data_IF_219292572121
#
_entry.id   IF_219292572121
#
_cell.length_a   1.000
_cell.length_b   1.000
_cell.length_c   1.000
_cell.angle_alpha   90.00
_cell.angle_beta   90.00
_cell.angle_gamma   90.00
#
_symmetry.space_group_name_H-M   'P 1'
#
loop_
_entity.id
_entity.type
_entity.pdbx_description
1 polymer ?
#
# COMPACT_ATOMS: atom_id res chain seq x y z
N UNK A 1 57.76 8.09 -0.13
CA UNK A 1 55.95 7.39 -0.30
C UNK A 1 55.37 7.39 -1.56
N UNK A 2 55.14 5.69 -1.56
CA UNK A 2 54.09 5.45 -2.77
C UNK A 2 52.42 5.69 -2.86
N UNK A 3 52.40 6.96 -3.64
CA UNK A 3 51.09 7.46 -4.22
C UNK A 3 50.28 5.63 -4.83
N UNK A 4 48.52 5.64 -4.73
CA UNK A 4 48.16 4.52 -4.84
C UNK A 4 47.35 4.81 -5.45
N UNK A 5 46.39 4.48 -6.64
CA UNK A 5 45.51 4.65 -7.36
C UNK A 5 44.03 3.99 -6.85
N UNK A 6 43.07 4.26 -6.31
CA UNK A 6 41.52 3.44 -6.19
C UNK A 6 40.89 3.95 -7.51
N UNK A 7 40.40 2.86 -7.98
CA UNK A 7 39.34 2.09 -8.95
C UNK A 7 38.43 2.06 -8.84
N UNK A 8 36.99 2.47 -9.02
CA UNK A 8 35.52 2.31 -9.10
C UNK A 8 35.01 1.79 -9.49
N UNK A 9 34.32 0.97 -9.97
CA UNK A 9 33.05 -0.02 -9.99
C UNK A 9 32.19 -0.29 -9.54
N UNK A 10 31.74 1.31 -10.55
CA UNK A 10 30.11 1.00 -10.37
C UNK A 10 29.31 0.16 -10.58
N UNK A 11 28.01 0.09 -10.22
CA UNK A 11 27.02 -1.14 -10.53
C UNK A 11 26.06 -0.37 -11.56
N UNK A 12 25.98 -1.01 -12.81
CA UNK A 12 24.97 -0.89 -13.77
C UNK A 12 23.95 -0.21 -13.25
N UNK A 13 22.92 -0.62 -11.86
CA UNK A 13 21.75 -0.11 -12.12
C UNK A 13 21.88 0.82 -11.03
N UNK A 14 22.65 2.07 -11.20
CA UNK A 14 23.16 3.31 -10.58
C UNK A 14 22.91 3.89 -11.04
N UNK A 15 22.88 5.46 -11.46
CA UNK A 15 22.65 6.57 -11.81
C UNK A 15 23.83 7.60 -11.54
N UNK A 16 24.46 8.03 -12.46
CA UNK A 16 25.61 9.40 -11.66
C UNK A 16 24.98 10.38 -11.78
N UNK A 17 23.47 10.59 -11.87
CA UNK A 17 22.31 11.58 -12.35
C UNK A 17 22.25 11.50 -10.55
N UNK A 18 23.10 12.91 -9.67
CA UNK A 18 22.70 12.49 -7.90
C UNK A 18 23.45 11.95 -7.27
N UNK A 19 24.52 11.29 -7.96
CA UNK A 19 25.43 10.82 -7.27
C UNK A 19 26.66 11.65 -6.54
N UNK A 20 27.29 11.07 -5.30
CA UNK A 20 28.13 11.88 -4.80
C UNK A 20 29.27 11.11 -4.68
N UNK A 21 30.54 11.43 -4.56
CA UNK A 21 31.60 11.22 -3.45
C UNK A 21 31.88 11.87 -2.89
N UNK A 22 32.80 12.00 -1.75
CA UNK A 22 33.36 12.69 -0.77
C UNK A 22 34.43 12.18 -0.35
N UNK A 23 35.40 12.60 -0.36
CA UNK A 23 37.07 12.03 0.10
C UNK A 23 37.46 13.70 1.39
N UNK A 24 37.37 13.15 2.89
CA UNK A 24 37.28 13.49 3.49
C UNK A 24 37.05 14.85 3.53
N UNK A 25 35.81 15.06 3.36
CA UNK A 25 34.88 16.37 3.08
C UNK A 25 35.52 17.23 1.39
N UNK A 26 35.62 16.44 0.83
CA UNK A 26 35.95 17.25 -0.58
C UNK A 26 34.91 16.45 -1.20
N UNK A 27 34.45 17.03 -2.23
CA UNK A 27 33.85 16.93 -3.41
C UNK A 27 34.60 16.07 -4.69
N UNK A 28 34.18 14.72 -5.08
CA UNK A 28 35.07 14.53 -6.31
C UNK A 28 34.27 13.96 -7.34
N UNK A 29 34.85 14.19 -8.01
CA UNK A 29 34.14 13.73 -9.74
C UNK A 29 34.37 12.45 -9.45
N UNK A 30 33.03 11.90 -10.53
CA UNK A 30 32.18 10.47 -10.84
C UNK A 30 32.42 10.26 -12.42
N UNK A 31 32.53 9.09 -13.08
CA UNK A 31 33.76 8.00 -11.81
C UNK A 31 34.92 8.45 -12.52
N UNK A 32 36.01 9.23 -11.73
CA UNK A 32 37.32 9.19 -11.88
C UNK A 32 38.15 8.34 -10.96
N UNK A 33 39.28 7.58 -11.48
CA UNK A 33 40.31 6.93 -10.50
C UNK A 33 40.97 7.85 -9.39
N UNK A 34 41.10 7.88 -8.43
CA UNK A 34 41.74 8.87 -7.42
C UNK A 34 43.33 8.57 -6.85
N UNK A 35 44.22 9.00 -7.33
CA UNK A 35 45.70 8.75 -7.02
C UNK A 35 46.10 9.78 -6.42
N UNK A 36 46.61 9.28 -5.02
CA UNK A 36 46.86 10.18 -3.72
C UNK A 36 47.81 9.20 -3.09
N UNK A 37 48.63 10.31 -2.05
CA UNK A 37 48.71 9.40 -1.07
C UNK A 37 47.60 9.15 0.37
N UNK A 38 47.52 8.09 0.61
CA UNK A 38 46.58 7.72 1.50
C UNK A 38 47.02 7.19 2.88
N UNK A 39 46.10 8.24 3.77
CA UNK A 39 46.59 8.20 5.07
C UNK A 39 45.28 7.22 5.63
N UNK A 40 45.45 6.43 7.39
CA UNK A 40 44.44 6.09 7.72
C UNK A 40 43.43 6.35 8.63
N UNK A 41 43.14 7.57 8.35
CA UNK A 41 42.21 8.86 8.43
C UNK A 41 41.27 8.81 7.24
N UNK A 42 41.90 9.05 5.83
CA UNK A 42 41.46 8.74 4.51
C UNK A 42 39.87 8.15 4.59
N UNK A 43 38.58 8.76 4.94
CA UNK A 43 37.21 8.47 4.30
C UNK A 43 36.40 8.82 3.29
N UNK A 44 36.26 7.75 2.45
CA UNK A 44 35.83 7.69 1.32
C UNK A 44 34.19 7.69 1.42
N UNK A 45 33.46 8.52 0.91
CA UNK A 45 32.00 8.00 1.24
C UNK A 45 31.04 8.53 -0.58
N UNK A 46 30.49 6.96 -0.82
CA UNK A 46 29.85 7.27 -2.14
C UNK A 46 28.15 6.88 -2.25
N UNK A 47 27.41 8.11 -2.40
CA UNK A 47 26.20 7.82 -2.22
C UNK A 47 26.05 8.03 -3.82
N UNK A 48 25.11 6.66 -4.18
CA UNK A 48 24.75 5.98 -5.72
C UNK A 48 23.26 6.09 -5.60
N UNK A 49 22.42 6.90 -6.44
CA UNK A 49 21.04 6.76 -6.77
C UNK A 49 20.62 5.61 -7.41
N UNK A 50 19.91 5.07 -6.92
CA UNK A 50 19.80 3.46 -7.62
C UNK A 50 18.31 3.88 -8.73
N UNK A 51 18.42 3.32 -10.00
CA UNK A 51 18.04 3.25 -10.95
C UNK A 51 16.46 2.03 -10.96
N UNK A 52 15.41 2.16 -11.32
CA UNK A 52 14.32 1.59 -12.06
C UNK A 52 15.08 0.99 -13.56
N UNK A 53 14.69 -0.41 -13.68
CA UNK A 53 14.80 -1.47 -14.73
C UNK A 53 13.89 -2.18 -14.86
N UNK A 54 14.03 -2.54 -16.25
CA UNK A 54 13.67 -3.89 -16.62
C UNK A 54 14.06 -5.09 -17.19
N UNK A 55 13.66 -6.33 -17.26
CA UNK A 55 14.48 -6.97 -17.98
C UNK A 55 13.83 -8.53 -18.30
N UNK A 56 14.21 -8.65 -19.75
CA UNK A 56 13.15 -9.62 -20.47
C UNK A 56 13.46 -11.26 -19.62
N UNK A 57 12.50 -12.05 -20.04
CA UNK A 57 13.34 -13.25 -19.35
C UNK A 57 14.01 -13.78 -21.16
N UNK A 58 14.78 -14.81 -20.03
CA UNK A 58 15.45 -15.68 -20.85
C UNK A 58 14.74 -16.67 -21.97
N UNK A 59 13.71 -16.06 -22.92
CA UNK A 59 12.94 -16.55 -23.68
C UNK A 59 12.78 -16.42 -25.09
N UNK A 60 13.30 -16.99 -26.29
CA UNK A 60 13.13 -16.42 -27.54
C UNK A 60 11.93 -16.57 -28.38
N UNK A 61 10.78 -17.28 -27.10
CA UNK A 61 9.47 -17.77 -28.36
C UNK A 61 8.54 -16.35 -28.04
N UNK A 62 8.05 -16.20 -29.08
CA UNK A 62 7.08 -14.55 -29.52
C UNK A 62 6.33 -14.21 -28.35
N UNK A 63 5.56 -15.33 -27.66
CA UNK A 63 4.69 -15.33 -26.87
C UNK A 63 5.16 -14.53 -25.55
N UNK A 64 6.44 -14.29 -25.82
CA UNK A 64 6.94 -14.13 -23.93
C UNK A 64 7.87 -12.79 -24.34
N UNK A 65 7.70 -12.04 -25.71
CA UNK A 65 8.89 -11.16 -26.15
C UNK A 65 8.52 -9.57 -25.16
N UNK A 66 7.14 -9.87 -24.69
CA UNK A 66 6.80 -8.79 -23.96
C UNK A 66 6.88 -8.67 -22.36
N UNK A 67 7.09 -9.93 -21.64
CA UNK A 67 7.54 -10.37 -20.62
C UNK A 67 8.70 -10.32 -19.76
N UNK A 68 8.67 -9.02 -18.39
CA UNK A 68 9.54 -8.56 -18.23
C UNK A 68 9.40 -8.60 -16.69
N UNK A 69 10.95 -8.51 -15.94
CA UNK A 69 10.87 -8.39 -14.64
C UNK A 69 10.96 -6.91 -14.44
N UNK A 70 10.54 -6.25 -13.33
CA UNK A 70 11.14 -5.02 -12.56
C UNK A 70 11.90 -4.91 -12.04
N UNK A 71 12.90 -4.38 -11.86
CA UNK A 71 14.05 -4.31 -10.60
C UNK A 71 14.18 -2.75 -10.18
N UNK A 72 14.66 -2.34 -8.90
CA UNK A 72 15.15 -1.18 -8.16
C UNK A 72 16.56 -1.51 -7.79
N UNK A 73 17.44 -0.80 -8.56
CA UNK A 73 18.85 -0.97 -8.14
C UNK A 73 18.87 -2.75 -8.18
N UNK A 74 19.54 -3.40 -7.19
CA UNK A 74 19.78 -4.72 -6.70
C UNK A 74 18.88 -5.64 -6.74
N UNK A 75 17.34 -5.06 -6.26
CA UNK A 75 16.21 -5.50 -5.57
C UNK A 75 15.41 -5.96 -6.97
N UNK A 76 15.02 -7.31 -7.10
CA UNK A 76 13.68 -7.93 -7.81
C UNK A 76 12.60 -7.48 -7.37
N UNK A 77 11.53 -6.55 -8.33
CA UNK A 77 10.05 -6.33 -7.20
C UNK A 77 9.65 -7.62 -8.05
N UNK A 78 8.27 -7.93 -6.93
CA UNK A 78 7.54 -8.59 -6.91
C UNK A 78 5.99 -7.79 -6.92
N UNK A 79 4.97 -8.11 -7.71
CA UNK A 79 3.82 -7.62 -7.42
C UNK A 79 2.96 -8.65 -6.52
N UNK A 80 2.23 -8.16 -5.88
CA UNK A 80 1.13 -8.37 -5.12
C UNK A 80 0.07 -8.81 -6.26
N UNK A 81 -0.16 -10.39 -6.18
CA UNK A 81 -1.36 -10.63 -7.40
C UNK A 81 -2.01 -12.01 -6.50
N UNK A 82 -3.03 -12.54 -7.00
CA UNK A 82 -3.90 -13.63 -6.39
C UNK A 82 -4.56 -13.58 -7.46
N UNK A 83 -4.44 -13.56 -9.17
CA UNK A 83 -4.85 -14.03 -10.40
C UNK A 83 -4.05 -13.80 -11.70
N UNK A 84 -4.36 -14.30 -12.75
CA UNK A 84 -4.05 -13.98 -13.77
C UNK A 84 -3.71 -12.52 -14.95
N UNK A 85 -4.25 -11.36 -13.99
CA UNK A 85 -4.10 -10.03 -14.61
C UNK A 85 -2.47 -9.99 -14.17
N UNK A 86 -1.69 -9.81 -15.35
CA UNK A 86 -0.18 -9.73 -15.15
C UNK A 86 -0.01 -8.19 -16.38
N UNK A 87 -1.05 -7.73 -16.94
CA UNK A 87 -0.51 -6.62 -17.86
C UNK A 87 -0.59 -5.23 -17.56
N UNK A 88 0.91 -4.80 -17.27
CA UNK A 88 1.15 -3.79 -17.08
C UNK A 88 0.72 -2.20 -18.14
N UNK A 89 0.59 -0.86 -17.96
CA UNK A 89 0.63 -0.06 -18.91
C UNK A 89 1.38 1.30 -18.78
N UNK A 90 2.54 0.14 -19.51
CA UNK A 90 4.05 1.18 -19.87
C UNK A 90 3.95 2.63 -20.10
N UNK A 91 3.97 3.32 -19.94
CA UNK A 91 4.59 4.72 -20.73
C UNK A 91 6.11 5.33 -21.13
N UNK A 92 6.11 6.36 -20.86
CA UNK A 92 7.36 6.70 -22.02
C UNK A 92 8.66 6.46 -20.73
N UNK A 93 8.56 7.35 -19.73
CA UNK A 93 9.32 7.19 -18.60
C UNK A 93 8.61 6.21 -17.54
N UNK A 94 9.36 5.78 -16.96
CA UNK A 94 9.38 4.77 -15.39
C UNK A 94 8.11 5.62 -14.77
N UNK A 95 8.77 7.24 -14.44
CA UNK A 95 7.86 7.68 -13.59
C UNK A 95 6.47 8.23 -13.53
N UNK A 96 6.05 7.57 -15.12
CA UNK A 96 4.68 7.54 -16.04
C UNK A 96 3.69 6.64 -15.11
N UNK A 97 4.01 5.33 -14.89
CA UNK A 97 3.34 4.09 -14.63
C UNK A 97 4.19 3.29 -13.63
N UNK A 98 5.22 3.53 -12.67
CA UNK A 98 5.19 3.16 -11.69
C UNK A 98 6.12 3.82 -11.20
N UNK A 99 5.49 4.46 -9.85
CA UNK A 99 6.13 5.33 -8.49
C UNK A 99 5.96 5.13 -7.34
N UNK A 100 7.43 5.22 -6.80
CA UNK A 100 7.60 5.02 -5.06
C UNK A 100 6.62 5.55 -4.64
N UNK A 101 6.21 4.67 -3.17
CA UNK A 101 5.14 4.93 -2.47
C UNK A 101 5.59 5.74 -1.05
N UNK A 102 5.38 6.88 -0.07
CA UNK A 102 6.10 7.72 0.25
C UNK A 102 5.94 6.87 1.80
N UNK A 103 7.00 6.99 2.37
CA UNK A 103 6.85 6.44 3.93
C UNK A 103 5.66 7.25 4.84
N UNK A 104 5.55 7.86 4.37
CA UNK A 104 4.05 8.25 5.48
C UNK A 104 3.13 8.00 5.46
N UNK A 105 2.66 7.06 4.30
CA UNK A 105 1.69 6.25 4.05
C UNK A 105 1.46 5.61 5.16
N UNK A 106 2.40 4.98 5.27
CA UNK A 106 2.19 3.57 6.50
C UNK A 106 1.82 4.01 8.04
N UNK A 107 1.47 5.87 8.23
CA UNK A 107 1.11 5.88 9.70
C UNK A 107 -0.28 5.98 9.48
N UNK A 108 -0.71 5.85 7.97
CA UNK A 108 -2.15 6.13 7.39
C UNK A 108 -3.07 4.48 7.11
N UNK A 109 -2.41 3.34 7.65
CA UNK A 109 -2.67 1.96 7.36
C UNK A 109 -3.70 1.72 8.63
N UNK A 110 -4.89 1.19 8.46
CA UNK A 110 -5.65 0.45 9.52
C UNK A 110 -6.35 -0.66 8.84
N UNK A 111 -7.25 -1.52 10.06
CA UNK A 111 -7.58 -2.68 10.31
C UNK A 111 -8.73 -2.52 11.39
N UNK A 112 -9.55 -2.82 10.33
CA UNK A 112 -11.24 -2.36 11.38
C UNK A 112 -11.61 -3.65 11.81
N UNK A 113 -12.19 -4.26 13.46
CA UNK A 113 -12.13 -5.52 13.58
C UNK A 113 -13.48 -5.28 14.93
N UNK A 114 -13.89 -7.08 14.52
CA UNK A 114 -14.95 -6.76 15.91
C UNK A 114 -14.54 -8.03 16.64
N UNK A 115 -15.15 -7.92 17.56
CA UNK A 115 -15.23 -9.58 18.56
C UNK A 115 -16.63 -10.05 18.37
N UNK A 116 -16.71 -11.21 18.08
CA UNK A 116 -18.08 -12.29 18.11
C UNK A 116 -18.13 -13.44 18.05
N UNK A 117 -18.58 -14.36 18.41
CA UNK A 117 -18.34 -15.75 18.44
C UNK A 117 -16.96 -16.40 19.33
N UNK A 118 -17.10 -15.51 20.39
CA UNK A 118 -15.27 -15.72 21.16
C UNK A 118 -13.89 -15.88 19.97
N UNK A 119 -14.25 -14.67 18.79
CA UNK A 119 -13.07 -14.55 18.35
C UNK A 119 -13.06 -13.30 17.66
N UNK A 120 -11.91 -12.72 17.40
CA UNK A 120 -11.89 -11.71 16.84
C UNK A 120 -11.60 -11.77 15.23
N UNK A 121 -12.75 -10.89 14.68
CA UNK A 121 -12.76 -10.82 13.36
C UNK A 121 -12.28 -9.37 12.47
N UNK A 122 -11.82 -8.92 11.62
CA UNK A 122 -11.52 -8.32 10.48
C UNK A 122 -12.59 -7.90 9.61
N UNK A 123 -12.29 -6.71 9.04
CA UNK A 123 -13.06 -6.59 7.77
C UNK A 123 -12.06 -6.86 6.66
N UNK A 124 -12.13 -7.35 5.38
CA UNK A 124 -11.36 -7.81 4.65
C UNK A 124 -11.92 -7.74 3.26
N UNK A 125 -11.51 -7.16 2.26
CA UNK A 125 -11.89 -7.83 0.62
C UNK A 125 -11.78 -8.59 0.46
N UNK A 126 -12.73 -9.56 -0.03
CA UNK A 126 -13.37 -10.73 -0.79
C UNK A 126 -13.52 -10.60 -2.57
N UNK A 127 -13.19 -10.90 -2.77
CA UNK A 127 -13.87 -11.01 -4.17
C UNK A 127 -14.66 -9.90 -4.92
N UNK A 128 -13.49 -8.51 -4.39
CA UNK A 128 -14.45 -6.78 -5.02
C UNK A 128 -15.77 -6.48 -3.82
N UNK A 129 -15.94 -7.44 -3.08
CA UNK A 129 -16.73 -7.05 -1.87
C UNK A 129 -15.93 -7.33 -0.22
N UNK A 130 -17.15 -7.48 0.24
CA UNK A 130 -16.20 -7.38 1.55
C UNK A 130 -16.99 -8.24 2.93
N UNK A 131 -16.57 -8.75 3.51
CA UNK A 131 -16.81 -10.04 4.53
C UNK A 131 -15.67 -9.68 6.36
N UNK A 132 -16.69 -9.91 7.09
CA UNK A 132 -15.83 -10.08 8.38
C UNK A 132 -15.00 -11.39 8.27
N UNK A 133 -13.90 -11.24 8.47
CA UNK A 133 -12.80 -12.72 7.97
C UNK A 133 -11.70 -13.22 9.24
N UNK A 134 -11.73 -14.54 9.83
CA UNK A 134 -10.91 -14.48 11.34
C UNK A 134 -9.53 -13.74 11.34
N UNK A 135 -9.24 -13.53 12.07
CA UNK A 135 -8.05 -12.28 12.51
C UNK A 135 -7.17 -13.24 11.86
N UNK A 136 -6.03 -13.04 10.53
CA UNK A 136 -4.71 -13.81 9.93
C UNK A 136 -3.76 -13.32 10.46
N UNK A 137 -2.61 -14.47 10.46
CA UNK A 137 -1.80 -14.28 10.17
C UNK A 137 -0.80 -13.27 9.86
N UNK A 138 0.31 -12.52 9.88
CA UNK A 138 1.32 -11.68 9.41
C UNK A 138 1.74 -12.48 8.39
N UNK A 139 1.64 -11.72 7.16
CA UNK A 139 2.48 -12.91 6.11
C UNK A 139 1.51 -13.32 5.09
N UNK A 140 -0.01 -12.87 5.19
CA UNK A 140 -1.11 -13.54 4.39
C UNK A 140 -2.02 -12.54 3.17
N UNK A 141 -2.24 -13.04 2.43
CA UNK A 141 -3.49 -12.48 1.37
C UNK A 141 -4.12 -11.71 2.09
N UNK A 142 -4.64 -12.45 2.89
CA UNK A 142 -5.88 -11.84 4.00
C UNK A 142 -5.17 -10.74 4.78
N UNK A 143 -3.91 -10.79 5.17
CA UNK A 143 -3.85 -9.40 6.21
C UNK A 143 -3.29 -8.20 5.08
N UNK A 144 -3.17 -8.61 4.29
CA UNK A 144 -3.04 -7.56 2.94
C UNK A 144 -4.67 -6.89 2.68
N UNK A 145 -5.35 -7.63 2.36
CA UNK A 145 -6.86 -7.64 2.06
C UNK A 145 -7.92 -7.13 3.03
N UNK A 146 -7.27 -7.15 4.23
CA UNK A 146 -7.77 -6.66 5.71
C UNK A 146 -6.96 -4.97 6.03
N UNK A 147 -6.09 -4.82 4.69
CA UNK A 147 -5.51 -3.47 5.32
C UNK A 147 -5.88 -2.29 4.55
N UNK A 148 -6.15 -1.01 5.08
CA UNK A 148 -6.90 -0.06 4.50
C UNK A 148 -5.76 0.99 4.64
N UNK A 149 -5.25 1.76 3.62
CA UNK A 149 -5.34 3.14 3.83
C UNK A 149 -6.06 3.71 3.53
N UNK A 150 -6.26 5.18 5.08
CA UNK A 150 -7.44 6.20 5.20
C UNK A 150 -6.72 7.61 4.37
N UNK A 151 -7.22 7.44 3.20
CA UNK A 151 -7.26 8.81 2.66
C UNK A 151 -7.84 10.02 3.42
N UNK A 152 -7.22 10.84 3.80
CA UNK A 152 -7.77 11.94 4.12
C UNK A 152 -8.54 13.15 3.14
N UNK A 153 -10.01 13.61 3.01
CA UNK A 153 -10.05 14.76 2.05
C UNK A 153 -9.07 16.08 2.45
N UNK A 154 -9.52 16.67 3.57
CA UNK A 154 -8.41 17.61 4.23
C UNK A 154 -6.99 17.07 5.38
N UNK A 155 -5.48 17.26 4.29
CA UNK A 155 -4.49 17.40 4.44
C UNK A 155 -3.82 17.58 5.97
N UNK A 156 -4.74 18.59 6.80
CA UNK A 156 -4.43 18.87 7.96
C UNK A 156 -4.96 18.32 9.37
N UNK A 157 -5.82 17.33 9.09
CA UNK A 157 -6.21 16.16 10.62
C UNK A 157 -5.04 15.50 10.82
N UNK A 158 -4.07 15.83 11.47
CA UNK A 158 -3.10 14.57 12.36
C UNK A 158 -4.62 14.56 13.66
N UNK A 159 -4.33 12.97 14.29
CA UNK A 159 -5.10 12.28 14.85
C UNK A 159 -3.71 11.36 15.10
N UNK A 160 -3.81 10.90 16.89
CA UNK A 160 -2.67 10.39 17.70
C UNK A 160 -3.74 8.70 16.95
N UNK A 161 -4.90 8.64 17.37
CA UNK A 161 -5.46 7.70 16.62
C UNK A 161 -6.77 7.82 16.06
N UNK A 162 -7.12 6.99 15.58
CA UNK A 162 -8.86 7.23 14.68
C UNK A 162 -9.11 7.10 15.29
N UNK A 163 -9.74 6.79 16.81
CA UNK A 163 -10.80 7.26 17.60
C UNK A 163 -10.79 8.61 17.98
N UNK A 164 -9.93 9.62 17.79
CA UNK A 164 -9.49 10.70 18.04
C UNK A 164 -10.17 12.05 16.44
N UNK A 165 -10.25 11.04 15.94
CA UNK A 165 -10.51 11.47 14.02
C UNK A 165 -12.15 11.92 14.42
N UNK A 166 -13.06 12.39 15.07
CA UNK A 166 -14.19 12.48 15.40
C UNK A 166 -14.72 13.65 13.92
N UNK A 167 -15.82 13.28 13.48
CA UNK A 167 -15.95 14.52 12.12
C UNK A 167 -14.88 14.02 10.54
N UNK A 168 -14.05 13.56 11.14
CA UNK A 168 -12.82 13.47 10.09
C UNK A 168 -13.51 12.98 8.64
N UNK A 169 -13.88 12.91 7.60
CA UNK A 169 -14.16 12.95 6.08
C UNK A 169 -12.70 12.08 5.92
N UNK A 170 -13.17 10.83 5.54
CA UNK A 170 -11.90 9.81 4.82
C UNK A 170 -12.93 8.60 3.99
N UNK A 171 -11.72 8.60 3.02
CA UNK A 171 -11.98 7.34 2.13
C UNK A 171 -11.05 6.28 2.37
N UNK A 172 -11.86 4.75 1.82
CA UNK A 172 -10.79 4.14 2.43
C UNK A 172 -10.09 2.79 1.29
N UNK A 173 -9.13 3.28 1.21
CA UNK A 173 -8.36 2.42 -0.14
C UNK A 173 -7.46 1.46 0.67
N UNK A 174 -7.89 0.02 -0.04
CA UNK A 174 -7.84 -1.17 0.53
C UNK A 174 -5.90 -0.95 0.26
N UNK A 175 -5.34 -1.84 0.77
CA UNK A 175 -3.96 -1.71 0.26
C UNK A 175 -3.03 -2.84 -0.55
N UNK A 176 -4.33 -4.16 -1.17
CA UNK A 176 -4.06 -4.79 -2.30
C UNK A 176 -4.22 -4.29 -3.09
N UNK A 177 -4.97 -2.99 -3.75
CA UNK A 177 -5.78 -1.98 -4.77
C UNK A 177 -5.19 -0.97 -4.62
N UNK A 178 -4.26 -0.44 -5.08
CA UNK A 178 -3.56 0.87 -5.05
C UNK A 178 -4.33 1.66 -5.99
N UNK A 179 -5.09 2.72 -5.28
CA UNK A 179 -5.40 3.60 -6.33
C UNK A 179 -7.07 2.97 -6.50
N UNK A 180 -7.70 2.43 -5.99
CA UNK A 180 -9.65 1.82 -6.07
C UNK A 180 -10.09 2.27 -4.39
N UNK A 181 -10.66 2.82 -4.38
CA UNK A 181 -11.71 2.96 -3.28
C UNK A 181 -12.96 2.62 -3.15
N UNK A 182 -13.06 2.48 -1.43
CA UNK A 182 -14.34 1.15 -0.86
C UNK A 182 -15.38 2.84 -1.75
N UNK A 183 -16.71 2.33 -1.96
CA UNK A 183 -18.16 2.86 -1.88
C UNK A 183 -19.28 2.50 -1.38
N UNK A 184 -20.14 2.60 -1.03
CA UNK A 184 -21.50 2.28 -0.44
C UNK A 184 -22.56 2.36 -2.01
N UNK A 185 -23.06 1.39 -2.33
CA UNK A 185 -23.99 1.80 -3.72
C UNK A 185 -25.57 2.06 -2.79
N UNK A 186 -25.78 2.84 -1.68
CA UNK A 186 -27.17 3.01 -0.54
C UNK A 186 -27.25 2.05 -0.19
N UNK A 187 -28.08 2.14 1.03
CA UNK A 187 -28.95 1.19 2.02
C UNK A 187 -28.94 0.37 1.65
N UNK A 188 -28.76 -1.03 2.45
CA UNK A 188 -28.61 -2.37 2.65
C UNK A 188 -27.89 -2.77 1.01
N UNK A 189 -27.35 -2.29 1.16
CA UNK A 189 -26.21 -2.83 -0.15
C UNK A 189 -25.02 -3.06 0.15
N UNK A 190 -24.27 -3.91 -0.59
CA UNK A 190 -22.89 -3.90 -0.25
C UNK A 190 -21.89 -3.19 -0.82
N UNK A 191 -21.13 -2.75 0.57
CA UNK A 191 -19.81 -2.18 -0.33
C UNK A 191 -19.14 -2.65 -1.61
N UNK A 192 -18.60 -1.84 -2.11
CA UNK A 192 -17.79 -2.62 -3.43
C UNK A 192 -16.77 -1.73 -4.04
N UNK A 193 -15.60 -2.13 -4.20
CA UNK A 193 -14.56 -1.36 -4.58
C UNK A 193 -14.35 -0.95 -5.99
N UNK A 194 -14.13 0.61 -6.23
CA UNK A 194 -14.24 0.87 -7.19
C UNK A 194 -12.82 1.86 -7.42
N UNK A 195 -12.72 2.26 -8.87
CA UNK A 195 -11.51 3.50 -9.41
C UNK A 195 -11.61 4.71 -8.96
N UNK A 196 -10.76 4.98 -7.98
CA UNK A 196 -10.62 6.44 -7.21
C UNK A 196 -10.67 7.69 -8.50
N UNK A 197 -10.67 7.44 -9.49
CA UNK A 197 -10.57 8.28 -10.68
C UNK A 197 -11.32 9.19 -10.92
N UNK A 198 -13.15 8.30 -10.21
CA UNK A 198 -14.12 8.60 -10.52
C UNK A 198 -14.81 9.89 -9.07
N UNK A 199 -14.16 9.90 -7.96
CA UNK A 199 -14.81 10.71 -7.23
C UNK A 199 -15.94 10.66 -6.93
N UNK A 200 -16.30 9.68 -6.41
CA UNK A 200 -17.51 9.52 -5.70
C UNK A 200 -18.25 9.86 -4.68
N UNK A 201 -19.36 10.55 -4.82
CA UNK A 201 -19.59 10.99 -2.80
C UNK A 201 -19.71 9.90 -2.23
N UNK A 202 -19.84 8.55 -2.27
CA UNK A 202 -20.57 7.75 -1.75
C UNK A 202 -19.28 6.81 -1.29
N UNK A 203 -18.04 7.46 -1.60
CA UNK A 203 -16.60 6.84 -0.77
C UNK A 203 -16.39 7.39 -0.16
N UNK A 204 -17.07 8.72 0.80
CA UNK A 204 -16.61 9.44 1.75
C UNK A 204 -17.22 8.98 3.05
N UNK A 205 -16.93 8.21 3.90
CA UNK A 205 -17.32 8.65 5.60
C UNK A 205 -16.61 9.59 6.29
N UNK A 206 -17.46 9.84 7.21
CA UNK A 206 -17.03 10.36 8.11
C UNK A 206 -17.03 9.40 9.59
N UNK A 207 -15.66 9.72 10.37
CA UNK A 207 -15.42 9.04 11.50
C UNK A 207 -15.93 9.75 12.39
N UNK A 208 -16.89 8.92 13.32
CA UNK A 208 -17.72 9.36 14.74
C UNK A 208 -17.16 8.31 15.99
N UNK A 209 -17.72 8.48 17.32
CA UNK A 209 -17.37 7.52 18.31
C UNK A 209 -17.97 6.58 17.61
N UNK A 210 -17.57 5.10 18.23
CA UNK A 210 -18.50 4.11 18.12
C UNK A 210 -19.88 3.71 18.52
N UNK A 211 -21.07 3.90 18.20
CA UNK A 211 -22.25 3.87 18.48
C UNK A 211 -22.83 2.49 19.40
N UNK A 212 -21.98 1.66 19.73
CA UNK A 212 -22.12 0.69 21.31
C UNK A 212 -21.57 1.66 22.30
N UNK A 213 -21.23 2.66 22.30
CA UNK A 213 -21.03 3.36 23.33
C UNK A 213 -19.43 2.88 24.42
N UNK A 214 -18.75 2.08 23.81
CA UNK A 214 -17.73 1.50 24.04
C UNK A 214 -17.14 2.52 24.28
N UNK A 215 -15.67 2.99 24.68
CA UNK A 215 -14.63 3.83 24.71
C UNK A 215 -13.45 2.99 23.35
N UNK A 216 -12.98 4.09 22.68
CA UNK A 216 -12.13 3.12 21.80
C UNK A 216 -12.89 2.52 20.08
N UNK A 217 -14.11 2.08 20.38
CA UNK A 217 -14.47 1.67 18.72
C UNK A 217 -14.64 3.29 18.40
N UNK A 218 -14.88 2.73 16.73
CA UNK A 218 -15.67 3.87 15.98
C UNK A 218 -16.36 3.47 15.23
N UNK A 219 -17.10 4.39 14.10
CA UNK A 219 -17.97 3.96 12.93
C UNK A 219 -17.77 4.92 12.17
N UNK A 220 -17.91 4.45 10.84
CA UNK A 220 -18.20 5.15 9.42
C UNK A 220 -19.26 5.19 9.18
N UNK A 221 -19.52 6.42 9.21
CA UNK A 221 -21.22 7.13 8.69
C UNK A 221 -20.84 7.65 6.95
N UNK A 222 -21.75 7.37 6.27
CA UNK A 222 -21.69 7.63 4.80
C UNK A 222 -22.02 9.38 4.81
N UNK A 223 -21.25 10.31 4.32
CA UNK A 223 -21.27 11.51 4.16
C UNK A 223 -22.36 11.67 3.15
N UNK A 224 -22.73 10.98 2.38
CA UNK A 224 -23.94 11.14 1.29
C UNK A 224 -25.50 10.66 2.19
N UNK A 225 -25.02 9.66 2.99
CA UNK A 225 -26.67 8.67 3.45
C UNK A 225 -26.31 9.28 5.05
N UNK A 226 -26.67 10.39 5.03
CA UNK A 226 -26.52 10.32 7.13
C UNK A 226 -27.58 9.54 7.81
N UNK A 227 -27.02 9.15 8.74
CA UNK A 227 -27.92 7.91 9.68
C UNK A 227 -27.28 6.69 9.20
N UNK A 228 -26.41 6.26 7.80
CA UNK A 228 -25.82 5.24 7.32
C UNK A 228 -24.78 4.95 7.73
N UNK A 229 -24.57 3.85 8.18
CA UNK A 229 -23.00 3.76 8.73
C UNK A 229 -22.55 2.47 7.98
N UNK A 230 -21.53 1.60 8.31
CA UNK A 230 -20.81 0.27 7.99
C UNK A 230 -21.47 -0.83 8.65
N UNK A 231 -21.93 -1.98 7.80
CA UNK A 231 -22.73 -2.35 9.00
C UNK A 231 -22.01 -3.98 8.27
N UNK A 232 -21.58 -4.63 9.68
CA UNK A 232 -20.94 -5.93 9.41
C UNK A 232 -21.86 -7.21 9.61
N UNK A 233 -23.09 -7.13 10.36
CA UNK A 233 -23.95 -7.99 10.97
C UNK A 233 -23.34 -8.99 11.85
N UNK A 234 -22.34 -8.65 12.01
CA UNK A 234 -21.37 -9.59 12.69
C UNK A 234 -21.52 -10.88 13.29
N UNK A 235 -21.63 -11.38 11.62
CA UNK A 235 -21.40 -12.87 11.17
C UNK A 235 -20.32 -12.71 9.94
N UNK A 236 -19.53 -14.22 10.46
CA UNK A 236 -18.52 -14.61 9.11
C UNK A 236 -19.29 -14.59 7.72
N UNK A 237 -20.56 -15.01 7.58
CA UNK A 237 -21.21 -15.21 6.39
C UNK A 237 -22.18 -13.99 5.93
N UNK A 238 -22.14 -12.90 6.72
CA UNK A 238 -22.80 -11.43 6.48
C UNK A 238 -21.98 -10.60 5.62
N UNK A 239 -22.02 -10.23 4.78
CA UNK A 239 -21.27 -9.24 3.38
C UNK A 239 -21.47 -8.07 4.59
N UNK A 240 -20.29 -7.35 4.43
CA UNK A 240 -20.05 -6.14 4.86
C UNK A 240 -20.71 -4.69 3.98
N UNK A 241 -21.40 -4.04 4.88
CA UNK A 241 -22.80 -3.01 3.86
C UNK A 241 -23.01 -2.04 4.51
N UNK A 242 -23.86 -0.95 3.97
CA UNK A 242 -23.87 0.25 4.38
C UNK A 242 -25.53 -0.09 4.89
N UNK A 243 -25.57 0.07 6.16
CA UNK A 243 -26.87 0.22 7.08
C UNK A 243 -27.56 1.53 7.14
N UNK A 244 -28.88 1.64 7.73
CA UNK A 244 -29.29 2.69 8.07
C UNK A 244 -29.89 2.30 9.60
N UNK A 245 -29.88 3.64 10.75
CA UNK A 245 -30.56 3.38 11.96
C UNK A 245 -31.88 3.66 12.35
N UNK A 246 -32.54 2.14 12.52
CA UNK A 246 -34.14 2.49 13.03
C UNK A 246 -33.66 2.56 14.30
N UNK A 247 -34.72 3.24 14.93
CA UNK A 247 -35.08 3.51 16.55
C UNK A 247 -34.28 2.12 17.45
N UNK A 248 -33.43 2.68 18.33
CA UNK A 248 -33.12 2.13 19.22
C UNK A 248 -32.64 0.59 19.52
N UNK A 249 -32.03 0.18 18.19
CA UNK A 249 -31.67 -1.35 18.38
C UNK A 249 -29.54 -1.24 18.55
N UNK A 250 -29.95 -1.88 19.69
CA UNK A 250 -28.90 -2.20 20.43
C UNK A 250 -27.45 -3.15 19.67
N UNK A 251 -27.93 -4.22 18.87
CA UNK A 251 -27.47 -5.05 17.83
C UNK A 251 -26.91 -3.90 16.47
N UNK A 252 -27.85 -2.99 15.94
CA UNK A 252 -27.17 -2.16 15.06
C UNK A 252 -25.78 -1.52 15.76
N UNK A 253 -25.74 -0.75 16.93
CA UNK A 253 -25.21 -0.24 17.13
C UNK A 253 -23.42 -0.86 17.97
N UNK A 254 -23.81 -2.43 17.98
CA UNK A 254 -22.73 -3.07 17.66
C UNK A 254 -21.93 -3.35 16.31
N UNK A 255 -23.21 -3.69 15.51
CA UNK A 255 -22.23 -4.10 14.17
C UNK A 255 -21.86 -3.05 13.31
N UNK A 256 -22.06 -1.82 13.71
CA UNK A 256 -21.50 -0.79 13.23
C UNK A 256 -20.79 -0.03 13.94
N UNK A 257 -20.21 -0.70 15.06
CA UNK A 257 -18.85 -0.23 15.80
C UNK A 257 -17.53 -1.28 15.45
N UNK A 258 -16.50 -0.56 15.11
CA UNK A 258 -15.43 -1.29 15.02
C UNK A 258 -14.23 -0.78 16.06
N UNK A 259 -13.61 -1.94 16.68
CA UNK A 259 -12.18 -1.25 16.49
C UNK A 259 -11.24 -0.80 15.40
N UNK A 260 -10.50 0.32 15.77
CA UNK A 260 -9.64 0.53 14.75
C UNK A 260 -7.86 -0.06 14.86
N UNK A 261 -7.90 -0.77 14.25
CA UNK A 261 -5.64 -1.18 14.88
C UNK A 261 -5.02 -0.36 13.32
N UNK A 262 -3.75 -0.94 13.82
CA UNK A 262 -2.72 -0.25 13.09
C UNK A 262 -2.80 -1.37 11.83
N UNK A 263 -2.38 -1.14 10.63
CA UNK A 263 -2.52 -1.66 9.43
C UNK A 263 -1.99 -3.63 9.48
N UNK A 264 -2.78 -4.71 9.11
CA UNK A 264 -1.93 -5.71 9.44
C UNK A 264 -0.85 -6.00 8.80
N UNK A 265 -0.63 -4.80 7.36
CA UNK A 265 0.55 -5.48 6.36
C UNK A 265 1.26 -3.70 6.17
N UNK A 266 2.58 -3.35 6.33
CA UNK A 266 3.12 -2.56 5.58
C UNK A 266 3.99 -2.01 4.63
N UNK A 267 3.96 -0.94 3.65
CA UNK A 267 4.70 -0.86 2.78
C UNK A 267 6.24 -1.38 3.44
N UNK A 268 6.40 -1.76 2.56
CA UNK A 268 8.82 -1.52 2.52
C UNK A 268 8.76 -0.02 2.05
N UNK A 269 10.11 0.25 2.46
CA UNK A 269 10.95 1.07 2.41
C UNK A 269 10.90 0.98 0.87
N UNK A 270 11.05 0.20 -0.42
CA UNK A 270 11.56 -0.23 -1.51
C UNK A 270 9.96 -0.11 -1.70
N UNK A 271 8.91 -0.42 -1.92
CA UNK A 271 7.45 -0.49 -2.17
C UNK A 271 7.23 0.84 -3.39
N UNK A 272 5.95 0.28 -4.38
CA UNK A 272 5.57 0.59 -6.10
C UNK A 272 4.40 0.86 -6.26
N UNK A 273 3.73 2.02 -6.67
CA UNK A 273 2.65 0.99 -7.74
C UNK A 273 2.69 1.43 -8.64
N UNK A 274 2.64 0.41 -9.10
CA UNK A 274 2.70 0.12 -11.05
C UNK A 274 1.46 0.21 -11.50
N UNK A 275 1.38 1.27 -12.60
CA UNK A 275 -0.34 0.65 -13.34
C UNK A 275 -0.52 -0.20 -14.16
N UNK A 276 -1.58 -0.74 -14.45
CA UNK A 276 -1.70 -2.17 -14.77
C UNK A 276 -2.67 -1.23 -16.32
N UNK A 277 -3.38 -2.49 -16.67
CA UNK A 277 -3.90 -2.31 -18.08
C UNK A 277 -5.73 -2.16 -17.21
N UNK A 278 -6.14 -3.19 -15.96
CA UNK A 278 -7.46 -2.92 -15.12
C UNK A 278 -7.47 -2.43 -13.82
N UNK A 279 -5.91 -2.41 -12.94
CA UNK A 279 -5.90 -2.27 -11.84
C UNK A 279 -4.41 -1.79 -11.70
N UNK A 280 -3.86 -1.00 -10.89
CA UNK A 280 -2.60 -0.95 -9.69
C UNK A 280 -2.27 -1.98 -9.59
N UNK A 281 -1.40 -2.12 -9.37
CA UNK A 281 -0.43 -3.57 -8.53
C UNK A 281 0.49 -2.62 -7.51
N UNK A 282 0.58 -3.16 -6.40
CA UNK A 282 1.62 -2.80 -5.48
C UNK A 282 2.62 -4.01 -5.58
N UNK A 283 4.13 -3.52 -6.13
CA UNK A 283 5.28 -3.72 -5.89
C UNK A 283 6.01 -3.97 -4.65
N UNK A 284 6.79 -4.79 -4.15
CA UNK A 284 7.50 -4.77 -2.87
C UNK A 284 8.98 -5.87 -3.24
N UNK A 285 10.39 -5.55 -2.72
CA UNK A 285 11.39 -6.26 -2.79
C UNK A 285 10.69 -7.45 -2.67
N UNK A 286 11.15 -9.24 -3.44
CA UNK A 286 10.50 -10.42 -3.20
C UNK A 286 10.93 -10.96 -1.94
N UNK A 287 12.41 -10.39 -1.26
CA UNK A 287 11.88 -11.15 0.03
C UNK A 287 11.15 -10.70 1.06
N UNK A 288 10.79 -9.52 0.70
CA UNK A 288 9.49 -8.90 1.62
C UNK A 288 8.18 -9.81 1.93
N UNK A 289 7.89 -10.32 0.93
CA UNK A 289 7.02 -12.00 0.58
C UNK A 289 6.73 -13.17 1.55
N UNK A 290 6.44 -13.52 2.21
CA UNK A 290 6.61 -14.61 3.35
C UNK A 290 5.70 -15.82 2.48
N UNK A 291 4.10 -15.43 3.08
CA UNK A 291 3.06 -16.50 2.72
C UNK A 291 1.61 -16.20 1.58
N UNK A 292 2.45 -14.58 1.11
CA UNK A 292 0.99 -14.11 0.15
C UNK A 292 1.78 -14.29 -1.59
N UNK A 293 0.25 -14.47 -2.18
CA UNK A 293 0.21 -14.80 -3.71
C UNK A 293 0.98 -13.02 -4.21
N UNK A 294 2.16 -13.76 -5.35
CA UNK A 294 2.89 -12.90 -5.98
C UNK A 294 3.23 -12.98 -7.51
N UNK A 295 3.66 -12.17 -8.28
CA UNK A 295 4.14 -12.31 -9.63
C UNK A 295 5.30 -11.68 -10.05
N UNK A 296 6.28 -11.77 -10.10
CA UNK A 296 7.40 -11.61 -10.70
C UNK A 296 7.51 -10.64 -12.10
N UNK A 297 7.30 -11.68 -13.00
CA UNK A 297 6.65 -11.40 -14.39
C UNK A 297 5.74 -10.83 -14.46
N UNK A 298 4.98 -9.47 -15.62
CA UNK A 298 4.58 -8.63 -15.68
C UNK A 298 4.76 -8.92 -17.89
N UNK A 299 3.50 -8.33 -18.48
CA UNK A 299 3.93 -8.12 -20.16
C UNK A 299 3.82 -6.94 -19.59
N UNK A 300 4.74 -6.30 -20.59
CA UNK A 300 4.48 -4.94 -20.72
C UNK A 300 4.99 -4.15 -21.56
#
# INVERSE_FOLDING_TARGET
>A
DTSSTLNFRLPTWTSLDGAKAILNAETLSMPTPVTRWWSASDQLTLQLPLTLRTETIKDDRPEYASVQAILYGPYLLAGHTSGGDLDLKAGANYSDWITPIPASYNSQLYSFTQDFENSTFVMSNSNQSFAMQKWPESGTDLALQATFRLVLKESSSKFSTLADANGTAVMLEPFDRPGMNVIHQGPDKPLIIVDSSHGWPSSVFLVVPGLDGRNETISLESQSDKGCYVYSGMSSSAGVKLSCKSDSDATFNQSTSFVSHNGLSQYNPISFVARGANRNFLFEPLFSFRDEYYAVYFKI
#
